data_IF_226196265133
#
_entry.id   IF_226196265133
#
_cell.length_a   1.000
_cell.length_b   1.000
_cell.length_c   1.000
_cell.angle_alpha   90.00
_cell.angle_beta   90.00
_cell.angle_gamma   90.00
#
_symmetry.space_group_name_H-M   'P 1'
#
loop_
_entity.id
_entity.type
_entity.pdbx_description
1 polymer ?
#
# COMPACT_ATOMS: atom_id res chain seq x y z
N UNK A 1 18.94 -15.12 -2.87
CA UNK A 1 17.26 -15.11 -2.74
C UNK A 1 17.02 -15.60 -3.98
N UNK A 2 16.63 -16.67 -4.36
CA UNK A 2 15.72 -16.36 -5.69
C UNK A 2 14.90 -15.58 -6.32
N UNK A 3 15.47 -15.38 -7.77
CA UNK A 3 13.94 -14.59 -8.60
C UNK A 3 13.15 -14.32 -8.62
N UNK A 4 12.42 -15.56 -8.22
CA UNK A 4 11.06 -15.94 -7.91
C UNK A 4 10.26 -15.33 -6.78
N UNK A 5 11.22 -15.28 -5.46
CA UNK A 5 10.70 -15.07 -4.31
C UNK A 5 11.01 -13.06 -4.69
N UNK A 6 11.99 -12.46 -5.31
CA UNK A 6 11.56 -10.55 -5.38
C UNK A 6 10.98 -10.32 -6.22
N UNK A 7 10.34 -11.45 -7.11
CA UNK A 7 9.51 -10.87 -8.11
C UNK A 7 8.15 -11.50 -7.54
N UNK A 8 7.45 -12.44 -6.39
CA UNK A 8 6.35 -12.42 -5.82
C UNK A 8 6.12 -11.16 -4.68
N UNK A 9 7.48 -10.65 -3.99
CA UNK A 9 7.10 -10.13 -2.81
C UNK A 9 7.06 -8.44 -3.61
N UNK A 10 8.29 -8.06 -5.12
CA UNK A 10 7.51 -6.99 -5.54
C UNK A 10 5.45 -6.55 -6.41
N UNK A 11 5.25 -8.38 -7.08
CA UNK A 11 3.75 -8.16 -7.23
C UNK A 11 2.86 -8.02 -5.96
N UNK A 12 2.87 -8.55 -4.48
CA UNK A 12 2.43 -8.83 -3.43
C UNK A 12 2.51 -7.04 -3.15
N UNK A 13 3.10 -6.63 -3.15
CA UNK A 13 3.88 -4.79 -2.90
C UNK A 13 2.79 -4.47 -3.50
N UNK A 14 2.60 -4.44 -5.05
CA UNK A 14 1.80 -3.68 -5.74
C UNK A 14 0.68 -3.55 -5.75
N UNK A 15 0.51 -4.85 -5.23
CA UNK A 15 -1.33 -5.27 -5.47
C UNK A 15 -1.53 -4.52 -3.56
N UNK A 16 -1.05 -5.34 -2.68
CA UNK A 16 -1.50 -4.05 -1.89
C UNK A 16 -1.38 -2.72 -1.49
N UNK A 17 -0.12 -2.40 -1.63
CA UNK A 17 -0.17 -0.77 -2.47
C UNK A 17 -1.58 -0.44 -3.00
N UNK A 18 -2.01 -1.26 -4.18
CA UNK A 18 -3.04 -0.62 -5.08
C UNK A 18 -4.33 -0.56 -3.90
N UNK A 19 -4.57 -1.50 -3.45
CA UNK A 19 -5.71 -1.79 -2.54
C UNK A 19 -5.95 -0.94 -1.41
N UNK A 20 -4.27 -0.61 -0.82
CA UNK A 20 -4.28 0.74 -0.12
C UNK A 20 -4.81 1.97 -0.55
N UNK A 21 -4.06 2.11 -2.15
CA UNK A 21 -4.69 3.81 -2.44
C UNK A 21 -6.19 3.75 -3.16
N UNK A 22 -6.47 2.45 -3.08
CA UNK A 22 -8.44 2.50 -3.90
C UNK A 22 -9.36 2.58 -2.58
N UNK A 23 -8.70 1.91 -1.36
CA UNK A 23 -9.55 2.28 0.06
C UNK A 23 -9.19 3.79 0.21
N UNK A 24 -8.24 4.06 0.62
CA UNK A 24 -7.55 5.89 0.52
C UNK A 24 -8.50 6.59 0.03
N UNK A 25 -8.78 6.59 -1.46
CA UNK A 25 -9.12 7.26 -2.41
C UNK A 25 -11.12 7.56 -1.85
N UNK A 26 -11.46 6.29 -1.57
CA UNK A 26 -12.84 6.03 -1.55
C UNK A 26 -12.87 7.12 -0.09
N UNK A 27 -12.29 6.80 1.17
CA UNK A 27 -11.91 7.33 2.55
C UNK A 27 -12.18 8.86 1.92
N UNK A 28 -11.00 9.09 1.22
CA UNK A 28 -10.73 10.85 0.72
C UNK A 28 -12.13 11.20 0.42
N UNK A 29 -12.20 10.89 -0.56
CA UNK A 29 -14.09 11.23 -1.26
C UNK A 29 -14.98 10.84 -0.61
N UNK A 30 -14.98 10.35 0.48
CA UNK A 30 -15.91 10.44 1.13
C UNK A 30 -16.57 11.94 2.18
N UNK A 31 -17.79 11.58 2.06
CA UNK A 31 -18.45 13.27 2.40
C UNK A 31 -18.04 13.99 3.80
N UNK A 32 -18.22 14.92 4.19
CA UNK A 32 -17.72 15.08 5.38
C UNK A 32 -19.18 15.90 5.70
N UNK A 33 -19.53 15.48 6.94
CA UNK A 33 -20.87 16.10 7.89
C UNK A 33 -21.61 14.88 8.67
N UNK A 34 -22.77 15.54 9.86
CA UNK A 34 -23.79 14.69 10.38
C UNK A 34 -24.56 13.76 9.97
N UNK A 35 -24.55 13.72 8.58
CA UNK A 35 -25.00 12.71 8.19
C UNK A 35 -24.14 11.57 7.17
N UNK A 36 -22.73 12.05 7.02
CA UNK A 36 -21.76 11.34 6.71
C UNK A 36 -21.38 9.80 7.10
N UNK A 37 -21.78 9.85 8.20
CA UNK A 37 -21.37 8.12 8.69
C UNK A 37 -22.46 7.35 8.77
N UNK A 38 -23.88 7.48 7.91
CA UNK A 38 -25.25 6.67 7.08
C UNK A 38 -24.36 6.37 6.25
N UNK A 39 -24.01 7.28 5.37
CA UNK A 39 -23.99 6.89 4.20
C UNK A 39 -23.33 5.38 4.25
N UNK A 40 -23.77 4.23 3.23
CA UNK A 40 -23.15 3.10 2.82
C UNK A 40 -22.52 3.13 1.29
N UNK A 41 -21.19 2.47 1.21
CA UNK A 41 -20.45 2.45 0.42
C UNK A 41 -20.13 1.00 0.14
N UNK A 42 -21.07 0.34 -1.58
CA UNK A 42 -20.76 -1.50 -1.24
C UNK A 42 -21.42 -1.83 0.03
N UNK A 43 -22.22 -1.63 0.25
CA UNK A 43 -22.69 -2.11 1.85
C UNK A 43 -22.37 -2.32 3.15
N UNK A 44 -20.96 -1.35 2.92
CA UNK A 44 -20.19 -0.83 4.48
C UNK A 44 -20.25 0.74 4.75
N UNK A 45 -20.06 0.75 5.99
CA UNK A 45 -19.90 2.16 6.80
C UNK A 45 -18.56 2.70 6.39
N UNK A 46 -18.55 3.79 6.46
CA UNK A 46 -17.14 4.50 6.23
C UNK A 46 -15.89 4.09 7.47
N UNK A 47 -16.41 3.40 8.79
CA UNK A 47 -15.71 2.81 9.87
C UNK A 47 -15.12 1.79 9.17
N UNK A 48 -15.85 0.71 8.50
CA UNK A 48 -15.20 -0.28 8.10
C UNK A 48 -14.52 -0.16 7.01
N UNK A 49 -14.61 0.59 6.00
CA UNK A 49 -13.70 1.20 4.90
C UNK A 49 -12.43 1.58 5.37
N UNK A 50 -12.48 2.43 6.29
CA UNK A 50 -11.33 2.83 7.36
C UNK A 50 -10.64 1.89 7.66
N UNK A 51 -11.33 0.39 8.50
CA UNK A 51 -10.22 -0.66 9.53
C UNK A 51 -9.73 -1.27 7.88
N UNK A 52 -10.26 -1.33 6.94
CA UNK A 52 -10.17 -2.23 5.62
C UNK A 52 -8.73 -1.05 5.31
N UNK A 53 -8.60 -0.08 5.10
CA UNK A 53 -7.76 0.97 4.61
C UNK A 53 -6.46 0.81 5.36
N UNK A 54 -6.72 0.60 6.80
CA UNK A 54 -5.63 0.96 7.97
C UNK A 54 -4.85 -0.59 7.76
N UNK A 55 -5.90 -1.60 7.63
CA UNK A 55 -5.18 -3.28 7.09
C UNK A 55 -4.31 -3.40 6.29
N UNK A 56 -5.03 -2.90 5.28
CA UNK A 56 -4.29 -2.93 3.97
C UNK A 56 -3.03 -2.10 3.49
N UNK A 57 -3.18 -1.21 4.49
CA UNK A 57 -1.66 0.05 4.98
C UNK A 57 -0.47 -0.36 5.44
N UNK A 58 -0.99 -1.30 6.51
CA UNK A 58 -0.60 -1.67 7.46
C UNK A 58 0.71 -3.38 6.23
N UNK A 59 -0.31 -4.01 6.15
CA UNK A 59 0.55 -5.04 5.36
C UNK A 59 1.22 -4.43 4.84
N UNK A 60 1.02 -3.36 3.60
CA UNK A 60 1.28 -3.05 2.63
C UNK A 60 2.73 -2.28 3.07
N UNK A 61 2.65 -1.84 4.40
CA UNK A 61 4.27 -1.18 4.41
C UNK A 61 4.85 -2.30 4.83
N UNK A 62 4.52 -3.18 5.93
CA UNK A 62 5.08 -4.28 6.00
C UNK A 62 6.03 -5.13 4.82
N UNK A 63 5.45 -5.22 3.55
CA UNK A 63 5.86 -6.05 2.85
C UNK A 63 6.46 -4.78 1.67
N UNK A 64 6.52 -3.70 1.95
CA UNK A 64 7.33 -2.81 1.09
C UNK A 64 8.74 -2.69 2.01
N UNK A 65 8.92 -2.80 3.08
CA UNK A 65 9.74 -3.30 4.10
C UNK A 65 11.12 -3.81 3.56
N UNK A 66 10.09 -5.32 3.64
CA UNK A 66 10.68 -6.53 3.23
C UNK A 66 11.09 -6.65 1.75
N UNK A 67 10.50 -5.63 1.00
CA UNK A 67 10.87 -5.80 -0.43
C UNK A 67 12.16 -4.64 -0.56
N UNK A 68 12.54 -3.64 0.36
CA UNK A 68 13.75 -2.99 0.31
C UNK A 68 14.15 -4.04 0.81
N UNK A 69 14.55 -4.35 1.72
CA UNK A 69 15.40 -5.36 2.48
C UNK A 69 16.27 -6.55 1.66
N UNK A 70 15.35 -7.08 0.73
CA UNK A 70 15.01 -8.17 -0.34
C UNK A 70 16.18 -7.24 -1.32
N UNK A 71 15.74 -6.19 -1.51
CA UNK A 71 16.45 -5.52 -2.67
C UNK A 71 17.30 -4.41 -2.55
N UNK A 72 17.94 -4.30 -1.11
CA UNK A 72 18.87 -3.93 -1.06
C UNK A 72 19.86 -3.11 -1.53
N UNK A 73 20.13 -4.37 -2.28
CA UNK A 73 21.88 -4.31 -2.92
C UNK A 73 21.69 -3.69 -4.15
N UNK A 74 20.25 -3.79 -5.05
CA UNK A 74 20.11 -2.92 -6.16
C UNK A 74 19.86 -1.47 -5.51
N UNK A 75 19.19 -1.18 -4.88
CA UNK A 75 18.73 -0.03 -4.50
C UNK A 75 20.07 0.90 -4.27
N UNK A 76 21.13 -0.14 -3.64
CA UNK A 76 22.68 0.33 -3.32
C UNK A 76 23.37 0.73 -4.63
N UNK A 77 22.87 0.34 -5.36
CA UNK A 77 23.57 0.24 -6.89
C UNK A 77 23.38 1.49 -7.71
N UNK A 78 21.92 1.89 -7.39
CA UNK A 78 21.25 3.19 -8.05
C UNK A 78 21.78 4.28 -7.71
N UNK A 79 22.32 4.40 -5.79
CA UNK A 79 22.21 5.41 -5.71
C UNK A 79 23.58 5.86 -5.24
N UNK A 80 24.66 4.78 -5.88
CA UNK A 80 26.34 5.23 -6.14
C UNK A 80 26.32 5.72 -7.60
N UNK A 81 24.97 5.10 -8.53
CA UNK A 81 24.79 5.57 -9.54
C UNK A 81 24.30 7.21 -9.90
N UNK A 82 23.87 7.41 -9.17
CA UNK A 82 23.49 8.64 -9.14
C UNK A 82 24.18 9.66 -8.66
N UNK A 83 25.02 9.22 -7.28
CA UNK A 83 25.98 10.19 -6.57
C UNK A 83 27.20 10.09 -7.57
N UNK A 84 27.46 9.53 -8.45
CA UNK A 84 28.78 9.08 -9.42
C UNK A 84 28.35 9.86 -10.92
N UNK A 85 26.95 10.55 -10.89
CA UNK A 85 26.82 11.49 -12.07
C UNK A 85 27.22 13.02 -11.22
#
# INVERSE_FOLDING_TARGET
>A
MPLRLRIMIFVLALILGILSLLTGLILYLWPHGPRAGQLMIFGMTKSSWGELHALFSLLSLFIIVVHLVVNRKSIMFYWRYLKGS
#
